data_IF_520116340929
#
_entry.id   IF_520116340929
#
_cell.length_a   1.000
_cell.length_b   1.000
_cell.length_c   1.000
_cell.angle_alpha   90.00
_cell.angle_beta   90.00
_cell.angle_gamma   90.00
#
_symmetry.space_group_name_H-M   'P 1'
#
loop_
_entity.id
_entity.type
_entity.pdbx_description
1 polymer ?
#
# COMPACT_ATOMS: atom_id res chain seq x y z
N UNK A 1 -18.90 -5.46 22.48
CA UNK A 1 -17.60 -4.64 22.17
C UNK A 1 -17.24 -5.18 21.36
N UNK A 2 -16.86 -6.16 20.97
CA UNK A 2 -15.51 -7.20 19.38
C UNK A 2 -16.28 -6.16 18.12
N UNK A 3 -17.30 -5.87 18.00
CA UNK A 3 -17.67 -5.18 16.43
C UNK A 3 -17.46 -3.72 16.46
N UNK A 4 -17.08 -3.30 17.01
CA UNK A 4 -16.59 -1.30 17.12
C UNK A 4 -14.78 -1.80 16.29
N UNK A 5 -14.25 -2.46 17.64
CA UNK A 5 -12.90 -2.73 17.43
C UNK A 5 -12.55 -3.14 15.60
N UNK A 6 -13.42 -4.01 15.46
CA UNK A 6 -13.23 -4.92 14.17
C UNK A 6 -13.69 -3.52 12.58
N UNK A 7 -14.50 -2.49 13.27
CA UNK A 7 -14.85 -1.85 11.69
C UNK A 7 -13.90 -0.86 11.97
N UNK A 8 -13.49 -0.32 13.11
CA UNK A 8 -11.85 0.78 13.33
C UNK A 8 -10.87 -0.50 12.55
N UNK A 9 -10.60 -1.30 13.02
CA UNK A 9 -9.27 -1.97 12.28
C UNK A 9 -9.06 -1.96 10.65
N UNK A 10 -10.64 -2.61 10.53
CA UNK A 10 -11.07 -2.39 8.96
C UNK A 10 -10.57 -1.29 8.18
N UNK A 11 -11.44 0.17 8.73
CA UNK A 11 -10.87 1.47 7.58
C UNK A 11 -9.70 2.05 8.43
N UNK A 12 -8.89 1.40 9.50
CA UNK A 12 -7.59 1.71 9.13
C UNK A 12 -6.41 0.90 8.50
N UNK A 13 -6.90 -0.23 8.13
CA UNK A 13 -5.75 -1.07 7.25
C UNK A 13 -6.48 -0.26 6.17
N UNK A 14 -7.75 0.32 5.78
CA UNK A 14 -8.53 0.26 4.15
C UNK A 14 -7.51 1.90 4.02
N UNK A 15 -7.49 2.48 5.29
CA UNK A 15 -7.14 4.01 5.22
C UNK A 15 -5.42 4.10 5.15
N UNK A 16 -5.17 3.21 5.78
CA UNK A 16 -3.26 2.82 5.38
C UNK A 16 -3.07 2.52 3.75
N UNK A 17 -3.77 1.59 3.26
CA UNK A 17 -3.48 1.22 1.59
C UNK A 17 -3.75 2.52 0.97
N UNK A 18 -5.33 2.97 1.03
CA UNK A 18 -5.52 4.63 0.32
C UNK A 18 -4.48 5.55 0.29
N UNK A 19 -3.99 5.97 1.93
CA UNK A 19 -2.94 6.55 1.75
C UNK A 19 -1.39 6.21 1.33
N UNK A 20 -1.08 4.83 1.19
CA UNK A 20 0.32 4.41 0.13
C UNK A 20 -0.28 4.42 -1.19
N UNK A 21 -1.91 4.40 -1.81
CA UNK A 21 -1.62 4.82 -3.10
C UNK A 21 -1.47 6.60 -3.55
N UNK A 22 -2.29 7.43 -2.60
CA UNK A 22 -2.04 8.70 -2.74
C UNK A 22 -0.06 9.13 -2.99
N UNK A 23 0.06 8.66 -2.01
CA UNK A 23 1.93 8.61 -1.79
C UNK A 23 2.61 8.75 -2.91
N UNK A 24 1.79 7.27 -4.02
CA UNK A 24 2.60 6.55 -4.86
C UNK A 24 1.75 7.71 -6.13
N UNK A 25 0.64 8.53 -6.01
CA UNK A 25 0.11 9.21 -6.92
C UNK A 25 1.04 10.77 -7.52
N UNK A 26 1.74 10.77 -6.53
CA UNK A 26 2.47 12.54 -6.47
C UNK A 26 3.46 12.18 -6.91
N UNK A 27 4.57 11.18 -6.60
CA UNK A 27 5.88 10.94 -7.61
C UNK A 27 5.25 10.66 -9.28
N UNK A 28 4.36 9.92 -9.39
CA UNK A 28 4.20 9.29 -10.99
C UNK A 28 3.60 10.72 -11.45
N UNK A 29 2.28 11.50 -10.89
CA UNK A 29 1.53 12.25 -11.26
C UNK A 29 2.50 13.17 -11.72
N UNK A 30 3.58 13.70 -10.61
CA UNK A 30 4.70 14.47 -11.50
C UNK A 30 5.38 13.94 -12.54
N UNK A 31 6.00 12.95 -12.66
CA UNK A 31 6.79 12.52 -14.15
C UNK A 31 5.78 12.73 -15.37
N UNK A 32 3.98 12.04 -15.41
CA UNK A 32 3.29 12.27 -16.08
C UNK A 32 3.60 13.81 -16.47
N UNK A 33 2.94 14.71 -15.55
CA UNK A 33 3.70 16.20 -16.03
C UNK A 33 4.95 16.30 -16.83
N UNK A 34 6.03 16.22 -16.13
CA UNK A 34 7.38 16.47 -16.73
C UNK A 34 7.70 16.05 -17.86
N UNK A 35 7.07 15.13 -18.19
CA UNK A 35 8.09 13.86 -19.43
C UNK A 35 6.47 14.04 -20.58
N UNK A 36 5.18 14.81 -20.29
CA UNK A 36 4.24 14.73 -20.95
C UNK A 36 3.72 13.39 -21.47
N UNK A 37 3.71 12.45 -20.88
CA UNK A 37 2.86 10.90 -21.30
C UNK A 37 2.03 11.17 -22.14
N UNK A 38 1.16 12.10 -21.77
CA UNK A 38 -0.13 12.00 -22.99
C UNK A 38 0.41 11.91 -24.43
N UNK A 39 1.75 12.84 -24.52
CA UNK A 39 1.94 12.92 -25.92
C UNK A 39 3.12 12.18 -26.45
N UNK A 40 3.75 11.95 -25.53
CA UNK A 40 5.34 11.10 -25.71
C UNK A 40 5.22 9.52 -25.57
N UNK A 41 4.11 8.99 -24.63
CA UNK A 41 3.81 7.56 -24.47
C UNK A 41 2.77 7.29 -23.82
N UNK A 42 1.59 7.06 -24.83
CA UNK A 42 0.23 7.72 -24.18
C UNK A 42 0.16 6.18 -24.60
N UNK A 43 0.26 4.61 -24.66
CA UNK A 43 0.17 3.75 -23.61
C UNK A 43 0.17 3.63 -22.17
N UNK A 44 1.51 4.13 -21.77
CA UNK A 44 2.14 3.77 -20.24
C UNK A 44 1.26 4.72 -19.96
N UNK A 45 0.70 6.31 -20.15
CA UNK A 45 0.23 7.16 -19.65
C UNK A 45 -1.38 6.54 -19.28
N UNK A 46 -2.33 5.75 -20.56
CA UNK A 46 -3.33 5.40 -19.94
C UNK A 46 -3.18 4.35 -19.00
N UNK A 47 -2.17 3.41 -19.39
CA UNK A 47 -1.69 1.86 -17.85
C UNK A 47 -1.83 2.33 -16.84
N UNK A 48 -1.24 3.52 -16.53
CA UNK A 48 -0.72 3.94 -15.16
C UNK A 48 -2.04 4.56 -14.42
N UNK A 49 -3.39 5.46 -15.11
CA UNK A 49 -4.15 6.03 -14.74
C UNK A 49 -5.09 4.57 -14.42
N UNK A 50 -5.64 3.63 -15.37
CA UNK A 50 -5.82 2.36 -15.46
C UNK A 50 -5.61 1.20 -14.09
N UNK A 51 -4.40 1.41 -13.94
CA UNK A 51 -3.68 0.75 -12.93
C UNK A 51 -4.44 1.28 -11.13
N UNK A 52 -4.43 2.82 -11.33
CA UNK A 52 -4.75 3.31 -10.13
C UNK A 52 -6.61 3.35 -10.17
N UNK A 53 -7.24 2.67 -10.99
CA UNK A 53 -8.49 3.11 -10.41
C UNK A 53 -8.65 1.65 -10.49
N UNK A 54 -7.68 0.61 -11.43
CA UNK A 54 -8.44 -0.67 -11.11
C UNK A 54 -8.08 -1.02 -9.66
N UNK A 55 -6.56 -0.70 -9.04
CA UNK A 55 -6.69 -0.90 -7.56
C UNK A 55 -6.99 -0.28 -6.30
N UNK A 56 -7.55 1.03 -6.91
CA UNK A 56 -8.67 1.53 -5.83
C UNK A 56 -9.84 0.80 -6.27
N UNK A 57 -10.30 0.36 -6.84
CA UNK A 57 -11.90 -0.31 -7.32
C UNK A 57 -11.98 -1.77 -6.78
N UNK A 58 -10.34 -2.50 -6.73
CA UNK A 58 -9.77 -3.60 -6.10
C UNK A 58 -10.13 -3.29 -4.22
N UNK A 59 -9.33 -2.53 -4.06
CA UNK A 59 -9.20 -2.02 -2.62
C UNK A 59 -10.73 -1.94 -1.78
N UNK A 60 -11.99 -1.10 -2.46
CA UNK A 60 -13.12 -0.99 -2.32
C UNK A 60 -14.20 -2.16 -2.34
N UNK A 61 -13.73 -2.93 -3.45
CA UNK A 61 -14.11 -4.42 -3.22
C UNK A 61 -13.61 -5.21 -2.06
N UNK A 62 -12.49 -5.15 -1.84
CA UNK A 62 -11.63 -6.31 -1.13
C UNK A 62 -12.39 -5.78 0.58
N UNK A 63 -12.58 -4.45 0.93
CA UNK A 63 -13.47 -3.35 2.07
C UNK A 63 -14.84 -3.89 2.20
N UNK A 64 -15.71 -4.32 1.13
CA UNK A 64 -17.09 -4.90 0.96
C UNK A 64 -17.03 -6.51 1.33
N UNK A 65 -15.90 -6.91 0.70
CA UNK A 65 -16.42 -8.64 0.66
C UNK A 65 -16.45 -9.42 1.36
N UNK A 66 -16.95 -10.28 2.04
CA UNK A 66 -17.92 -10.70 2.09
C UNK A 66 -17.23 -12.36 2.23
N UNK A 67 -17.25 -13.14 1.06
CA UNK A 67 -16.85 -14.98 0.74
C UNK A 67 -15.21 -14.49 0.88
N UNK A 68 -14.97 -15.91 1.16
CA UNK A 68 -13.34 -15.93 1.23
C UNK A 68 -12.28 -16.04 0.26
N UNK A 69 -13.29 -16.59 -0.90
CA UNK A 69 -12.58 -16.44 -2.40
C UNK A 69 -12.59 -14.83 -3.12
N UNK A 70 -13.34 -14.31 -2.90
CA UNK A 70 -13.08 -12.58 -3.12
C UNK A 70 -13.18 -11.80 -2.56
N UNK A 71 -12.50 -12.28 -1.27
CA UNK A 71 -11.89 -11.17 -0.20
C UNK A 71 -10.09 -11.68 -1.18
N UNK A 72 -9.94 -12.98 -1.06
CA UNK A 72 -8.43 -13.21 -1.19
C UNK A 72 -8.00 -12.54 -3.13
N UNK A 73 -9.35 -12.81 -4.05
CA UNK A 73 -8.82 -12.23 -5.33
C UNK A 73 -8.80 -10.71 -5.18
N UNK A 74 -9.84 -9.94 -4.46
CA UNK A 74 -9.71 -8.69 -4.45
C UNK A 74 -8.38 -8.26 -3.49
N UNK A 75 -7.82 -8.95 -2.37
CA UNK A 75 -6.25 -8.80 -1.89
C UNK A 75 -5.25 -9.05 -2.57
N UNK A 76 -5.40 -9.68 -3.48
CA UNK A 76 -4.36 -10.10 -4.53
C UNK A 76 -4.21 -9.14 -5.78
N UNK A 77 -5.18 -8.75 -6.13
CA UNK A 77 -5.74 -7.54 -7.28
C UNK A 77 -4.77 -6.42 -6.98
N UNK A 78 -5.49 -5.74 -5.13
CA UNK A 78 -4.74 -4.84 -4.48
C UNK A 78 -3.22 -5.13 -4.28
N UNK A 79 -2.81 -5.70 -4.05
CA UNK A 79 -1.49 -6.37 -3.71
C UNK A 79 -0.82 -5.51 -4.99
N UNK A 80 -1.20 -7.00 -5.85
CA UNK A 80 -0.29 -6.50 -6.82
C UNK A 80 -0.28 -5.59 -7.37
N UNK A 81 -1.37 -3.99 -7.75
CA UNK A 81 -1.85 -3.13 -7.98
C UNK A 81 -0.56 -2.23 -7.28
N UNK A 82 -0.80 -2.00 -6.28
CA UNK A 82 0.52 -1.76 -5.25
C UNK A 82 1.76 -1.74 -5.92
N UNK A 83 2.41 -2.97 -5.78
CA UNK A 83 3.43 -3.24 -6.37
C UNK A 83 4.10 -2.74 -7.48
N UNK A 84 2.92 -2.90 -8.56
CA UNK A 84 3.42 -2.69 -10.13
C UNK A 84 3.28 -0.82 -10.21
N UNK A 85 2.13 -0.24 -9.43
CA UNK A 85 2.63 1.39 -9.13
C UNK A 85 3.76 1.29 -8.06
N UNK A 86 3.93 0.55 -7.27
CA UNK A 86 5.52 1.33 -6.39
C UNK A 86 6.51 0.74 -7.27
N UNK A 87 6.68 0.22 -8.04
CA UNK A 87 7.69 -0.54 -8.85
C UNK A 87 7.97 0.61 -10.04
N UNK A 88 7.53 1.64 -10.31
CA UNK A 88 7.66 2.54 -11.50
C UNK A 88 8.83 3.34 -11.48
N UNK A 89 9.90 3.65 -12.27
CA UNK A 89 10.85 4.02 -12.21
C UNK A 89 10.82 5.14 -11.67
N UNK A 90 10.40 6.16 -11.61
CA UNK A 90 9.88 7.65 -11.03
C UNK A 90 9.58 7.46 -10.06
N UNK A 91 9.53 6.32 -9.06
CA UNK A 91 9.25 6.13 -7.64
C UNK A 91 10.60 5.96 -6.41
N UNK A 92 10.90 6.96 -6.05
CA UNK A 92 12.28 6.60 -5.24
C UNK A 92 12.47 5.74 -3.99
N UNK A 93 12.70 5.01 -4.64
CA UNK A 93 12.94 3.24 -3.57
C UNK A 93 14.11 3.52 -2.59
N UNK A 94 15.44 3.78 -2.71
CA UNK A 94 16.21 3.63 -2.17
C UNK A 94 17.29 2.17 -1.90
N UNK A 95 17.04 1.24 -3.13
CA UNK A 95 17.17 -0.17 -3.36
C UNK A 95 18.17 -0.35 -3.02
N UNK A 96 18.92 0.19 -2.78
CA UNK A 96 20.80 -0.16 -2.36
C UNK A 96 20.79 0.28 -0.94
N UNK A 97 19.78 0.35 -0.29
CA UNK A 97 19.39 0.37 1.16
C UNK A 97 18.01 0.07 1.59
N UNK A 98 17.49 -1.13 1.02
CA UNK A 98 16.62 -1.11 0.66
C UNK A 98 15.95 -1.66 2.19
N UNK A 99 16.91 -1.94 3.16
CA UNK A 99 16.42 -1.99 4.85
C UNK A 99 16.36 -0.70 5.68
N UNK A 100 16.77 0.58 5.30
CA UNK A 100 16.17 2.03 5.59
C UNK A 100 15.55 2.67 4.64
N UNK A 101 15.00 1.76 3.81
CA UNK A 101 13.90 2.60 2.89
C UNK A 101 12.83 3.09 3.39
N UNK A 102 12.14 4.14 3.10
CA UNK A 102 10.84 4.71 3.90
C UNK A 102 9.83 3.66 2.75
N UNK A 103 10.19 3.49 1.41
CA UNK A 103 9.34 2.94 0.34
C UNK A 103 9.28 1.74 0.55
N UNK A 104 10.52 0.78 1.01
CA UNK A 104 10.32 -0.36 1.36
C UNK A 104 9.25 -1.36 2.45
N UNK A 105 9.80 0.11 2.88
CA UNK A 105 8.59 -0.14 4.47
C UNK A 105 6.77 -0.17 3.98
N UNK A 106 6.79 0.85 3.54
CA UNK A 106 5.50 1.53 3.44
C UNK A 106 4.84 0.55 2.48
N UNK A 107 5.44 0.43 1.32
CA UNK A 107 4.83 -1.53 0.39
C UNK A 107 4.78 -2.13 1.45
N UNK A 108 5.58 -2.70 2.07
CA UNK A 108 5.27 -4.07 2.75
C UNK A 108 4.17 -3.83 4.25
N UNK A 109 4.13 -2.91 4.52
CA UNK A 109 2.87 -2.48 5.77
C UNK A 109 1.79 -2.81 5.26
N UNK A 110 1.89 -1.66 3.73
CA UNK A 110 0.56 -1.81 2.78
C UNK A 110 -0.30 -3.21 2.65
N UNK A 111 0.69 -4.50 2.18
CA UNK A 111 0.27 -5.70 1.67
C UNK A 111 0.08 -6.39 3.63
N UNK A 112 0.75 -6.16 4.07
CA UNK A 112 0.13 -6.55 5.70
C UNK A 112 -1.19 -6.18 6.01
N UNK A 113 -1.30 -4.67 5.64
CA UNK A 113 -2.48 -4.50 5.92
C UNK A 113 -4.15 -4.69 5.03
N UNK A 114 -3.57 -4.98 3.26
CA UNK A 114 -3.93 -5.74 2.72
C UNK A 114 -4.58 -7.05 3.11
N UNK A 115 -3.36 -7.91 3.38
CA UNK A 115 -3.98 -9.23 3.97
C UNK A 115 -4.20 -9.50 5.64
N UNK A 116 -4.30 -8.08 6.41
CA UNK A 116 -5.33 -8.28 7.58
C UNK A 116 -7.15 -8.37 6.81
N UNK A 117 -7.11 -7.28 5.98
CA UNK A 117 -8.69 -6.87 5.31
C UNK A 117 -9.00 -8.55 5.00
N UNK A 118 -8.63 -8.92 4.07
CA UNK A 118 -8.53 -10.60 3.68
C UNK A 118 -8.87 -11.47 4.87
N UNK A 119 -8.35 -11.17 5.85
CA UNK A 119 -8.48 -12.71 6.81
C UNK A 119 -9.25 -12.37 7.74
N UNK A 120 -9.86 -11.28 7.99
CA UNK A 120 -10.47 -10.59 9.19
C UNK A 120 -11.55 -11.22 10.05
N UNK A 121 -12.63 -11.80 9.03
CA UNK A 121 -13.24 -12.85 8.89
C UNK A 121 -13.38 -14.02 9.39
N UNK A 122 -12.20 -14.26 8.59
CA UNK A 122 -11.48 -15.43 9.33
C UNK A 122 -10.92 -15.78 10.65
N UNK A 123 -10.39 -14.94 11.12
CA UNK A 123 -10.76 -14.77 12.60
C UNK A 123 -11.23 -15.00 13.42
N UNK A 124 -12.97 -14.69 12.70
CA UNK A 124 -14.18 -14.76 13.92
C UNK A 124 -14.48 -16.21 13.12
N UNK A 125 -14.60 -17.21 12.32
CA UNK A 125 -14.53 -18.19 12.16
C UNK A 125 -14.10 -18.94 12.82
N UNK A 126 -12.69 -19.11 13.27
CA UNK A 126 -11.74 -20.12 13.54
C UNK A 126 -11.65 -20.30 15.13
N UNK A 127 -12.21 -21.57 15.51
CA UNK A 127 -12.36 -21.92 17.04
C UNK A 127 -10.85 -22.02 17.59
N UNK A 128 -9.86 -22.67 16.24
CA UNK A 128 -8.59 -22.75 17.23
C UNK A 128 -7.12 -21.60 17.05
N UNK A 129 -7.89 -20.01 17.23
CA UNK A 129 -7.38 -18.74 17.32
C UNK A 129 -6.01 -18.82 16.31
N UNK A 130 -5.68 -19.93 15.08
CA UNK A 130 -4.56 -19.98 14.57
C UNK A 130 -4.30 -18.54 13.58
N UNK A 131 -5.56 -17.94 12.91
CA UNK A 131 -5.56 -17.19 12.41
C UNK A 131 -5.81 -15.19 13.17
N UNK A 132 -6.09 -15.81 14.02
CA UNK A 132 -6.02 -14.20 15.37
C UNK A 132 -5.08 -14.13 15.68
N UNK A 133 -3.85 -15.50 16.04
CA UNK A 133 -2.48 -15.26 16.21
C UNK A 133 -1.56 -14.61 14.77
N UNK A 134 -1.67 -15.27 14.12
CA UNK A 134 -1.20 -14.92 13.00
C UNK A 134 -1.57 -13.39 12.58
N UNK A 135 -2.71 -12.81 12.36
CA UNK A 135 -3.15 -11.45 12.82
C UNK A 135 -2.52 -10.41 13.90
N UNK A 136 -2.31 -11.27 14.99
CA UNK A 136 -1.84 -10.16 15.69
C UNK A 136 -0.35 -9.88 15.68
N UNK A 137 0.81 -11.24 15.56
CA UNK A 137 1.53 -10.78 15.08
C UNK A 137 2.15 -10.47 13.46
N UNK A 138 1.18 -10.24 12.81
CA UNK A 138 1.42 -9.77 11.41
C UNK A 138 1.17 -8.35 12.03
N UNK A 139 0.27 -8.17 12.88
CA UNK A 139 0.24 -6.51 13.36
C UNK A 139 1.38 -5.69 14.22
N UNK A 140 1.75 -6.65 14.83
CA UNK A 140 3.15 -6.19 15.43
C UNK A 140 3.98 -5.92 14.61
N UNK A 141 4.56 -6.45 13.50
CA UNK A 141 5.21 -6.30 12.30
C UNK A 141 5.09 -4.96 11.75
N UNK A 142 3.82 -4.80 11.81
CA UNK A 142 3.50 -3.64 10.68
C UNK A 142 3.53 -2.55 11.34
N UNK A 143 3.06 -2.20 13.31
CA UNK A 143 3.32 -1.07 13.64
C UNK A 143 4.96 -0.64 13.58
N UNK A 144 5.88 -2.11 14.29
CA UNK A 144 7.84 -1.57 13.78
C UNK A 144 7.69 -0.67 12.28
N UNK A 145 7.45 -1.52 11.09
CA UNK A 145 7.10 -0.92 10.18
C UNK A 145 6.45 0.53 9.93
N UNK A 146 5.44 1.23 10.61
CA UNK A 146 5.23 2.13 10.66
C UNK A 146 6.41 3.18 11.97
N UNK A 147 6.80 2.88 12.57
CA UNK A 147 7.79 3.36 13.06
C UNK A 147 9.00 3.53 12.57
N UNK A 148 9.79 2.85 11.82
CA UNK A 148 10.50 3.02 10.71
C UNK A 148 10.27 4.03 9.50
N UNK A 149 8.86 3.70 9.42
CA UNK A 149 8.12 4.81 8.62
C UNK A 149 8.45 6.04 9.03
N UNK A 150 7.96 6.72 9.81
CA UNK A 150 8.21 7.81 10.95
C UNK A 150 9.54 8.06 10.77
N UNK A 151 10.51 7.28 11.15
CA UNK A 151 11.98 7.83 11.17
C UNK A 151 12.50 8.16 9.70
N UNK A 152 12.24 7.06 8.78
CA UNK A 152 12.68 7.16 7.45
C UNK A 152 12.40 8.52 6.92
N UNK A 153 11.01 8.52 6.76
CA UNK A 153 10.22 9.61 5.73
C UNK A 153 10.69 11.06 5.84
N UNK A 154 11.16 11.87 6.77
CA UNK A 154 11.48 13.03 7.11
C UNK A 154 12.98 13.19 6.50
N UNK A 155 13.70 12.28 6.64
CA UNK A 155 14.88 11.71 5.92
C UNK A 155 14.91 11.78 4.46
N UNK A 156 14.06 10.75 4.07
CA UNK A 156 13.89 11.07 2.68
C UNK A 156 13.39 12.18 1.93
N UNK A 157 12.32 12.61 2.29
CA UNK A 157 12.30 13.92 2.17
C UNK A 157 13.17 15.30 1.70
N UNK A 158 13.90 15.10 2.69
CA UNK A 158 15.23 16.02 2.96
C UNK A 158 16.23 15.61 1.72
N UNK A 159 16.04 14.57 1.87
CA UNK A 159 17.19 14.09 0.56
C UNK A 159 16.44 14.24 -1.01
N UNK A 160 15.74 14.13 -1.06
CA UNK A 160 14.95 14.26 -2.27
C UNK A 160 14.44 15.84 -2.65
N UNK A 161 14.41 16.87 -1.41
CA UNK A 161 14.72 18.33 -1.34
C UNK A 161 15.94 18.48 -1.84
N UNK A 162 17.01 18.05 -1.90
CA UNK A 162 18.16 18.18 -1.82
C UNK A 162 18.87 17.73 -2.91
N UNK A 163 18.10 16.34 -4.06
CA UNK A 163 18.54 16.20 -5.06
C UNK A 163 17.73 17.59 -6.28
N UNK A 164 16.47 17.75 -5.84
CA UNK A 164 16.15 18.83 -6.77
C UNK A 164 16.47 20.34 -6.40
N UNK A 165 17.46 20.70 -5.43
CA UNK A 165 17.92 21.79 -5.24
C UNK A 165 18.99 22.11 -5.56
N UNK A 166 19.82 20.91 -6.72
CA UNK A 166 20.83 20.83 -7.26
C UNK A 166 22.46 21.02 -5.98
N UNK A 167 21.89 20.49 -4.75
CA UNK A 167 23.02 19.95 -3.92
C UNK A 167 24.29 18.85 -4.47
#
# INVERSE_FOLDING_TARGET
MGTEHVKIGRWLSTGVVAITLFGLAYPIGEDIIKKQLWGTNFFQFIFLILMFVLTAVSLYFLHNAREAKWRGIFATLTGMGIVILGCQDNVFRRTNEWYISHYYYGITAALLMIFSLAIVKDIYKDKSNRWRNAHIILNCFALLLFMGQGITGARDLLEIGKYKLGG
#
